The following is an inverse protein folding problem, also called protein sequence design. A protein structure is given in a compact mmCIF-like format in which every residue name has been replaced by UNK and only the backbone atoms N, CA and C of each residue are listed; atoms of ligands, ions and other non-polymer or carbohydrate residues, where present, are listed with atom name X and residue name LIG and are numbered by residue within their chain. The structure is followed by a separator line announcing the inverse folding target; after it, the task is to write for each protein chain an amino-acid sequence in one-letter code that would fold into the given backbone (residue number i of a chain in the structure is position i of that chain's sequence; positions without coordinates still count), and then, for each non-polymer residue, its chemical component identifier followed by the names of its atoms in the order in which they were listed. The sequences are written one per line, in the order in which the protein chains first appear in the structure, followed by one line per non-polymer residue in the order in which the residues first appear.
data_IF_023156033951
#
_entry.id   IF_023156033951
#
_cell.length_a   1.000
_cell.length_b   1.000
_cell.length_c   1.000
_cell.angle_alpha   90.00
_cell.angle_beta   90.00
_cell.angle_gamma   90.00
#
_symmetry.space_group_name_H-M   'P 1'
#
loop_
_entity.id
_entity.type
_entity.pdbx_description
1 polymer ?
#
# COMPACT_ATOMS: atom_id res chain seq x y z
N UNK A 1 -38.19 -24.70 -8.43
CA UNK A 1 -36.43 -24.08 -8.65
C UNK A 1 -36.36 -23.25 -7.63
N UNK A 2 -35.80 -23.88 -7.14
CA UNK A 2 -35.45 -22.64 -5.57
C UNK A 2 -34.13 -22.04 -6.43
N UNK A 3 -34.45 -20.52 -6.07
CA UNK A 3 -33.06 -19.41 -6.76
C UNK A 3 -32.43 -19.90 -5.19
N UNK A 4 -31.38 -20.02 -5.23
CA UNK A 4 -30.28 -20.47 -4.15
C UNK A 4 -29.87 -19.23 -4.11
N UNK A 5 -29.88 -18.76 -2.43
CA UNK A 5 -29.40 -17.61 -1.79
C UNK A 5 -27.80 -17.74 -2.90
N UNK A 6 -27.65 -15.87 -3.42
CA UNK A 6 -26.10 -15.79 -3.83
C UNK A 6 -25.72 -15.63 -2.60
N UNK A 7 -24.22 -16.25 -2.27
CA UNK A 7 -23.73 -15.83 -1.06
C UNK A 7 -22.71 -14.74 -1.48
N UNK A 8 -23.08 -13.67 -1.25
CA UNK A 8 -22.03 -12.33 -1.96
C UNK A 8 -21.22 -12.23 -1.12
N UNK A 9 -20.00 -12.67 -0.81
CA UNK A 9 -19.24 -11.75 0.29
C UNK A 9 -19.06 -9.90 -0.20
N UNK A 10 -19.18 -10.03 1.74
CA UNK A 10 -19.36 -8.26 1.26
C UNK A 10 -17.99 -8.07 1.94
N UNK A 11 -17.05 -7.49 1.26
CA UNK A 11 -15.59 -6.70 1.60
C UNK A 11 -15.89 -5.21 1.59
N UNK A 12 -14.73 -4.51 2.18
CA UNK A 12 -14.59 -2.66 2.77
C UNK A 12 -13.41 -2.48 3.19
N UNK A 13 -13.22 -1.56 3.07
CA UNK A 13 -12.00 -0.79 2.91
C UNK A 13 -11.79 -0.25 3.97
N UNK A 14 -10.63 -0.27 4.97
CA UNK A 14 -10.43 0.93 6.16
C UNK A 14 -9.37 1.77 5.03
N UNK A 15 -10.37 3.57 4.77
CA UNK A 15 -9.65 4.36 4.38
C UNK A 15 -9.52 5.48 5.06
N UNK A 16 -7.94 5.18 5.47
CA UNK A 16 -7.70 6.83 6.49
C UNK A 16 -7.92 7.85 5.42
N UNK A 17 -8.29 8.98 6.42
CA UNK A 17 -8.54 9.90 6.17
C UNK A 17 -6.95 10.88 6.23
N UNK A 18 -6.15 10.82 4.82
CA UNK A 18 -5.30 11.83 4.61
C UNK A 18 -5.32 13.16 4.40
N UNK A 19 -6.59 13.70 4.07
CA UNK A 19 -6.67 15.11 3.62
C UNK A 19 -5.59 15.97 4.62
N UNK A 20 -5.39 15.74 5.76
CA UNK A 20 -4.19 16.62 6.50
C UNK A 20 -3.21 16.54 6.12
N UNK A 21 -2.74 14.76 6.26
CA UNK A 21 -1.03 14.85 5.26
C UNK A 21 -1.15 14.90 3.92
N UNK A 22 -1.86 15.23 3.28
CA UNK A 22 -1.90 15.82 2.17
C UNK A 22 -1.61 17.95 2.28
N UNK A 23 -2.40 18.23 3.39
CA UNK A 23 -1.78 19.21 3.26
C UNK A 23 -0.54 19.73 4.10
N UNK A 24 0.09 18.66 5.00
CA UNK A 24 1.40 18.54 5.37
C UNK A 24 2.20 18.94 4.32
N UNK A 25 2.26 18.07 2.92
CA UNK A 25 3.25 17.92 1.99
C UNK A 25 3.56 19.30 1.23
N UNK A 26 2.81 19.90 1.32
CA UNK A 26 2.47 21.45 0.95
C UNK A 26 4.19 22.63 1.36
N UNK A 27 4.41 21.95 3.11
CA UNK A 27 5.52 22.21 3.31
C UNK A 27 6.73 21.90 3.27
N UNK A 28 6.75 20.39 2.40
CA UNK A 28 7.95 20.10 1.85
C UNK A 28 8.67 21.41 0.49
N UNK A 29 9.95 21.56 1.32
CA UNK A 29 10.50 22.80 0.53
C UNK A 29 11.33 21.83 -0.77
N UNK A 30 11.71 20.77 -1.02
CA UNK A 30 12.46 20.06 -2.20
C UNK A 30 11.48 18.84 -2.09
N UNK A 31 10.61 19.03 -3.24
CA UNK A 31 10.17 17.42 -3.37
C UNK A 31 10.69 16.34 -4.27
N UNK A 32 11.98 17.16 -4.61
CA UNK A 32 12.80 15.82 -5.49
C UNK A 32 13.91 14.90 -4.33
N UNK A 33 14.87 16.22 -3.69
CA UNK A 33 15.52 15.64 -2.16
C UNK A 33 14.60 15.03 -1.28
N UNK A 34 13.60 15.37 -1.00
CA UNK A 34 12.54 14.31 -0.44
C UNK A 34 12.08 13.03 -0.77
N UNK A 35 12.24 13.15 -2.16
CA UNK A 35 11.79 12.13 -2.92
C UNK A 35 13.14 10.97 -3.04
N UNK A 36 14.44 11.55 -3.00
CA UNK A 36 15.20 11.10 -2.95
C UNK A 36 15.96 10.38 -1.84
N UNK A 37 15.26 11.06 -0.31
CA UNK A 37 15.90 10.27 0.71
C UNK A 37 15.02 9.49 1.12
N UNK A 38 13.55 9.47 0.89
CA UNK A 38 12.11 9.02 1.52
C UNK A 38 11.66 7.99 0.37
N UNK A 39 11.72 8.37 -0.97
CA UNK A 39 11.01 7.35 -1.85
C UNK A 39 9.69 8.39 -2.21
N UNK A 40 9.06 7.51 -2.97
CA UNK A 40 7.74 7.94 -3.70
C UNK A 40 6.81 8.82 -2.80
N UNK A 41 6.74 8.46 -1.64
CA UNK A 41 5.85 8.29 -0.18
C UNK A 41 4.54 9.36 -0.22
N UNK A 42 5.32 11.05 -1.23
CA UNK A 42 4.06 11.72 -1.27
C UNK A 42 3.32 10.86 -2.51
N UNK A 43 3.62 10.33 -3.44
CA UNK A 43 2.55 9.21 -4.43
C UNK A 43 1.91 8.58 -3.82
N UNK A 44 2.00 8.13 -2.46
CA UNK A 44 0.89 7.34 -1.89
C UNK A 44 -0.24 7.86 -1.40
N UNK A 45 0.00 9.35 -0.61
CA UNK A 45 -0.55 10.34 -0.32
C UNK A 45 -1.80 10.71 -1.39
N UNK A 46 -1.08 11.24 -2.51
CA UNK A 46 -1.36 11.60 -3.77
C UNK A 46 -3.00 10.61 -4.67
N UNK A 47 -3.23 9.56 -3.93
CA UNK A 47 -4.09 8.47 -4.68
C UNK A 47 -5.15 8.81 -4.76
N UNK A 48 -6.23 8.47 -6.07
CA UNK A 48 -7.21 9.07 -5.77
C UNK A 48 -8.00 7.86 -6.03
N UNK A 49 -8.16 6.89 -4.65
CA UNK A 49 -9.04 5.67 -4.35
C UNK A 49 -10.07 5.42 -4.89
N UNK A 50 -10.19 4.62 -5.74
CA UNK A 50 -11.82 4.23 -6.47
C UNK A 50 -11.83 3.02 -6.07
N UNK A 51 -12.63 2.89 -4.42
CA UNK A 51 -13.10 1.77 -3.62
C UNK A 51 -13.57 1.14 -4.26
N UNK A 52 -15.07 1.13 -5.29
CA UNK A 52 -15.30 0.42 -6.01
C UNK A 52 -14.30 -0.69 -6.81
N UNK A 53 -13.37 0.05 -7.55
CA UNK A 53 -12.41 -1.05 -8.20
C UNK A 53 -11.33 -2.26 -7.11
N UNK A 54 -11.18 -1.49 -6.30
CA UNK A 54 -10.77 -2.56 -5.39
C UNK A 54 -11.88 -3.54 -4.56
N UNK A 55 -12.50 -3.34 -4.42
CA UNK A 55 -14.00 -3.87 -3.87
C UNK A 55 -14.20 -4.87 -4.77
N UNK A 56 -13.74 -4.97 -6.64
CA UNK A 56 -13.63 -5.98 -7.37
C UNK A 56 -12.45 -6.80 -7.14
N UNK A 57 -11.37 -6.34 -7.48
CA UNK A 57 -10.22 -7.08 -7.12
C UNK A 57 -10.18 -7.75 -6.18
N UNK A 58 -10.49 -7.63 -4.90
CA UNK A 58 -10.48 -8.80 -3.36
C UNK A 58 -11.43 -9.76 -4.29
N UNK A 59 -12.49 -9.81 -5.17
CA UNK A 59 -13.15 -11.25 -5.20
C UNK A 59 -12.20 -12.02 -6.17
N UNK A 60 -11.72 -11.42 -6.67
CA UNK A 60 -10.50 -12.32 -7.68
C UNK A 60 -8.90 -12.93 -6.26
N UNK A 61 -9.48 -12.36 -5.20
CA UNK A 61 -8.39 -13.06 -3.91
C UNK A 61 -8.58 -14.64 -4.07
N UNK A 62 -7.46 -15.45 -4.86
CA UNK A 62 -7.18 -16.56 -4.38
C UNK A 62 -6.28 -17.14 -3.17
N UNK A 63 -7.30 -17.54 -2.13
CA UNK A 63 -6.46 -17.65 -0.88
C UNK A 63 -5.32 -18.90 -1.12
N UNK A 64 -5.33 -19.61 -1.93
CA UNK A 64 -4.18 -21.02 -2.53
C UNK A 64 -3.80 -20.50 -3.13
N UNK A 65 -3.37 -20.13 -3.91
CA UNK A 65 -2.02 -19.81 -4.49
C UNK A 65 -1.77 -18.07 -4.33
N UNK A 66 -2.22 -17.07 -3.14
CA UNK A 66 -1.76 -15.94 -2.80
C UNK A 66 -2.01 -15.20 -3.63
N UNK A 67 -2.76 -14.67 -4.88
CA UNK A 67 -3.01 -14.13 -5.80
C UNK A 67 -4.41 -13.92 -6.16
N UNK A 68 -4.11 -12.78 -7.22
CA UNK A 68 -5.86 -11.90 -7.92
C UNK A 68 -5.27 -13.19 -9.19
N UNK A 69 -6.69 -14.17 -8.92
CA UNK A 69 -6.88 -14.70 -10.43
C UNK A 69 -8.22 -14.49 -11.24
N UNK A 70 -7.66 -14.24 -12.26
CA UNK A 70 -8.53 -13.56 -13.29
C UNK A 70 -8.75 -14.97 -14.59
N UNK A 71 -9.84 -14.54 -15.48
CA UNK A 71 -10.26 -15.78 -16.55
C UNK A 71 -8.77 -16.49 -16.90
N UNK A 72 -8.16 -15.28 -17.67
CA UNK A 72 -6.73 -15.50 -18.71
C UNK A 72 -5.29 -14.86 -18.23
N UNK A 73 -5.48 -14.63 -16.96
CA UNK A 73 -4.16 -14.39 -16.51
C UNK A 73 -4.19 -13.88 -14.96
N UNK A 74 -2.99 -14.12 -14.29
CA UNK A 74 -3.30 -14.25 -12.79
C UNK A 74 -2.33 -12.38 -12.20
N UNK A 75 -2.17 -11.70 -11.07
CA UNK A 75 -1.87 -10.76 -10.83
C UNK A 75 -0.89 -11.22 -9.33
N UNK A 76 0.54 -10.96 -9.30
CA UNK A 76 1.01 -11.09 -7.68
C UNK A 76 1.36 -9.92 -7.62
N UNK A 77 1.59 -9.28 -6.40
CA UNK A 77 2.12 -7.99 -5.30
C UNK A 77 3.40 -9.06 -5.34
N UNK A 78 3.96 -8.07 -5.79
CA UNK A 78 5.68 -8.57 -5.43
C UNK A 78 6.82 -7.29 -4.35
N UNK A 79 7.65 -8.24 -4.12
CA UNK A 79 8.60 -7.07 -3.35
C UNK A 79 8.82 -6.25 -4.20
N UNK A 80 9.47 -6.67 -5.70
CA UNK A 80 10.10 -5.83 -6.51
C UNK A 80 8.58 -4.57 -6.82
N UNK A 81 8.26 -4.77 -7.02
CA UNK A 81 6.40 -4.07 -7.59
C UNK A 81 6.49 -3.14 -6.58
N UNK A 82 6.36 -3.52 -5.16
CA UNK A 82 6.02 -2.23 -3.95
C UNK A 82 6.86 -1.77 -3.67
N UNK A 83 8.06 -2.14 -4.09
CA UNK A 83 9.49 -0.93 -3.89
C UNK A 83 9.84 0.19 -5.17
N UNK A 84 9.71 -0.70 -6.17
CA UNK A 84 9.39 0.74 -7.07
C UNK A 84 8.22 1.24 -7.45
N UNK A 85 7.08 0.49 -6.65
CA UNK A 85 5.84 2.34 -6.38
C UNK A 85 6.40 2.88 -5.17
N UNK A 86 6.96 2.94 -4.20
CA UNK A 86 7.65 3.41 -2.71
C UNK A 86 8.57 3.95 -3.24
N UNK A 87 9.27 3.36 -4.29
CA UNK A 87 10.58 4.06 -4.44
C UNK A 87 11.48 3.98 -3.23
N UNK A 88 11.64 2.88 -2.50
CA UNK A 88 12.43 2.67 -1.34
C UNK A 88 12.91 1.14 -1.65
N UNK A 89 14.10 0.85 -2.12
CA UNK A 89 14.36 -0.14 -1.63
C UNK A 89 14.15 -1.30 -0.98
N UNK A 90 14.56 -2.70 -1.06
CA UNK A 90 14.31 -3.62 -0.24
C UNK A 90 15.75 -3.72 0.66
N UNK A 91 16.25 -3.66 1.75
CA UNK A 91 16.86 -3.73 2.38
C UNK A 91 17.36 -5.23 2.53
N UNK A 92 19.04 -5.58 3.16
CA UNK A 92 19.35 -6.99 3.26
C UNK A 92 19.09 -7.20 5.06
N UNK A 93 18.19 -5.82 5.38
CA UNK A 93 17.90 -6.26 6.96
C UNK A 93 17.08 -7.26 7.22
N UNK A 94 16.67 -7.74 8.10
CA UNK A 94 15.58 -8.36 8.49
C UNK A 94 14.60 -7.84 8.79
N UNK A 95 13.58 -7.76 7.96
CA UNK A 95 12.27 -7.50 7.98
C UNK A 95 11.81 -7.23 9.72
N UNK A 96 10.65 -6.17 9.67
CA UNK A 96 10.04 -5.98 10.94
C UNK A 96 9.35 -7.64 10.91
N UNK A 97 9.34 -8.45 12.15
CA UNK A 97 8.26 -9.66 11.89
C UNK A 97 7.53 -9.40 12.81
N UNK A 98 6.91 -8.71 13.91
CA UNK A 98 5.76 -8.33 14.92
C UNK A 98 6.36 -9.46 16.38
N UNK A 99 7.98 -9.61 16.02
CA UNK A 99 7.80 -11.06 17.22
C UNK A 99 9.25 -10.30 18.36
N UNK A 100 9.42 -9.07 17.67
CA UNK A 100 10.53 -8.51 18.31
C UNK A 100 10.33 -8.08 19.82
N UNK A 101 11.22 -7.85 20.59
CA UNK A 101 10.87 -7.47 22.28
C UNK A 101 10.09 -5.87 21.92
N UNK A 102 9.22 -5.77 22.60
CA UNK A 102 8.31 -4.68 22.96
C UNK A 102 9.14 -3.98 23.96
N UNK A 103 10.48 -3.35 24.07
CA UNK A 103 10.91 -2.17 24.42
C UNK A 103 9.36 -1.31 24.80
N UNK A 104 9.23 -1.66 26.17
CA UNK A 104 7.88 -0.75 26.67
C UNK A 104 8.52 0.89 27.19
N UNK A 105 8.93 1.43 26.29
CA UNK A 105 8.89 3.03 26.26
C UNK A 105 7.83 3.68 26.05
N UNK A 106 7.30 4.66 26.86
CA UNK A 106 6.71 5.95 26.69
C UNK A 106 6.67 6.43 25.45
N UNK A 107 6.91 6.08 23.92
CA UNK A 107 6.47 6.05 22.67
C UNK A 107 4.64 5.62 22.24
N UNK A 108 4.15 5.94 23.26
CA UNK A 108 2.50 5.64 22.60
C UNK A 108 2.16 6.89 22.09
N UNK A 109 2.21 7.10 20.91
CA UNK A 109 1.31 7.91 19.98
C UNK A 109 0.37 8.99 20.57
N UNK A 110 0.97 10.41 21.22
CA UNK A 110 0.10 11.59 20.57
C UNK A 110 0.33 11.88 19.28
N UNK A 111 -0.65 11.43 18.00
CA UNK A 111 -0.19 12.06 16.29
C UNK A 111 -0.63 13.73 16.21
N UNK A 112 -1.44 13.85 17.53
CA UNK A 112 -2.18 15.21 16.90
C UNK A 112 -1.09 15.81 17.99
N UNK A 113 0.12 15.73 18.69
CA UNK A 113 0.91 16.14 18.97
C UNK A 113 2.43 16.51 18.12
N UNK A 114 2.88 15.11 17.19
CA UNK A 114 3.15 15.06 16.26
C UNK A 114 2.78 16.38 15.38
N UNK A 115 1.67 15.58 14.80
CA UNK A 115 0.74 16.91 13.78
C UNK A 115 1.25 18.46 14.55
N UNK A 116 1.01 18.91 15.49
CA UNK A 116 1.28 20.15 15.59
C UNK A 116 2.68 20.57 15.52
N UNK A 117 3.41 19.63 16.31
CA UNK A 117 4.56 19.66 16.10
C UNK A 117 5.53 19.68 14.56
N UNK A 118 5.23 18.86 13.57
CA UNK A 118 5.34 19.16 12.42
C UNK A 118 5.39 20.81 11.84
N UNK A 119 4.14 21.07 12.30
CA UNK A 119 3.49 22.64 11.63
C UNK A 119 4.17 23.45 12.03
N UNK A 120 4.08 23.38 13.46
CA UNK A 120 5.56 23.84 14.07
C UNK A 120 6.69 24.20 14.20
N UNK A 121 6.97 23.35 13.55
CA UNK A 121 9.06 22.99 12.79
C UNK A 121 9.05 23.64 11.56
N UNK A 122 7.98 23.40 10.78
CA UNK A 122 7.62 24.10 9.31
C UNK A 122 7.56 25.91 9.30
N UNK A 123 7.15 26.25 10.32
CA UNK A 123 7.16 27.51 11.01
C UNK A 123 8.34 28.30 11.52
N UNK A 124 9.13 27.52 11.85
CA UNK A 124 10.16 27.68 12.60
C UNK A 124 11.53 27.64 11.78
N UNK A 125 11.20 26.87 10.58
CA UNK A 125 12.30 26.67 9.47
C UNK A 125 12.98 25.60 10.05
N UNK A 126 12.73 25.10 10.74
CA UNK A 126 13.36 23.90 10.92
C UNK A 126 12.91 22.57 10.31
N UNK A 127 13.65 22.32 8.91
CA UNK A 127 13.47 21.15 7.74
C UNK A 127 13.41 19.98 8.34
N UNK A 128 14.88 19.27 8.79
CA UNK A 128 14.69 18.39 8.66
C UNK A 128 13.90 17.30 9.83
N UNK A 129 13.77 18.12 11.05
CA UNK A 129 12.54 18.05 12.11
C UNK A 129 11.07 17.75 11.94
N UNK A 130 11.08 18.86 11.25
CA UNK A 130 9.61 18.72 10.35
C UNK A 130 9.41 17.26 9.40
N UNK A 131 10.58 17.04 8.69
CA UNK A 131 10.18 16.22 7.55
C UNK A 131 10.79 14.70 8.21
N UNK A 132 11.11 14.48 9.59
CA UNK A 132 11.53 13.23 9.99
C UNK A 132 9.94 12.95 10.80
N UNK A 133 9.30 14.21 11.34
CA UNK A 133 7.58 13.82 12.07
C UNK A 133 6.96 13.48 10.34
N UNK A 134 6.77 14.22 9.51
CA UNK A 134 5.79 14.34 8.19
C UNK A 134 6.26 12.44 8.02
N UNK A 135 7.49 12.08 7.21
CA UNK A 135 7.95 10.63 7.41
C UNK A 135 7.05 9.74 8.65
N UNK A 136 7.26 10.58 9.25
CA UNK A 136 6.64 9.10 10.53
C UNK A 136 5.46 9.29 10.66
N UNK A 137 4.50 10.49 10.46
CA UNK A 137 3.38 10.34 9.95
C UNK A 137 2.49 9.91 8.74
N UNK A 138 3.55 9.41 7.72
CA UNK A 138 2.92 8.90 6.73
C UNK A 138 3.40 7.28 7.02
N UNK A 139 3.92 7.33 7.49
CA UNK A 139 4.12 5.63 7.91
C UNK A 139 3.17 5.26 8.77
N UNK A 140 2.81 5.73 10.11
CA UNK A 140 1.49 5.26 10.89
C UNK A 140 0.09 5.88 10.39
N UNK A 141 0.03 6.52 9.79
CA UNK A 141 -1.78 6.71 9.09
C UNK A 141 -1.49 6.10 7.72
N UNK A 142 -0.54 5.86 6.97
CA UNK A 142 -1.11 5.77 5.43
C UNK A 142 -0.35 4.80 5.29
N UNK A 143 0.76 4.29 5.80
CA UNK A 143 1.40 2.77 5.42
C UNK A 143 0.84 1.71 6.12
N UNK A 144 0.82 2.11 7.56
CA UNK A 144 0.03 1.35 8.44
C UNK A 144 -0.64 1.53 9.55
N UNK A 145 -2.16 1.63 8.75
CA UNK A 145 -3.04 2.23 9.33
C UNK A 145 -3.77 1.29 11.01
N UNK A 146 -3.55 1.53 11.73
CA UNK A 146 -3.89 0.71 12.65
C UNK A 146 -5.05 1.37 13.11
N UNK A 147 -4.89 2.76 14.57
CA UNK A 147 -6.05 3.40 15.08
C UNK A 147 -6.07 4.47 14.38
N UNK A 148 -7.52 5.21 14.27
CA UNK A 148 -7.72 6.56 13.34
C UNK A 148 -6.84 7.49 13.65
N UNK A 149 -6.27 8.38 13.25
CA UNK A 149 -5.31 9.29 13.34
C UNK A 149 -4.30 9.13 14.47
N UNK A 150 -4.16 7.62 15.16
CA UNK A 150 -2.70 7.11 15.74
C UNK A 150 -1.24 6.90 14.78
N UNK A 151 -0.32 7.01 14.96
CA UNK A 151 0.93 6.13 14.95
C UNK A 151 1.06 5.19 15.52
N UNK A 152 1.11 4.01 15.03
CA UNK A 152 1.32 2.67 15.82
C UNK A 152 3.18 2.35 16.36
N UNK A 153 2.80 2.08 17.49
CA UNK A 153 4.46 1.31 17.59
C UNK A 153 5.03 0.73 16.95
N UNK A 154 4.48 -0.15 16.22
CA UNK A 154 4.86 -0.84 15.03
C UNK A 154 5.24 -0.37 14.11
N UNK A 155 4.64 1.09 13.73
CA UNK A 155 4.93 1.55 12.27
C UNK A 155 6.15 2.39 12.70
N UNK A 156 6.10 2.95 14.29
CA UNK A 156 7.38 3.73 14.74
C UNK A 156 8.80 3.02 14.40
N UNK A 157 8.48 1.09 14.70
CA UNK A 157 9.61 0.36 14.59
C UNK A 157 10.13 0.12 12.94
N UNK A 158 8.88 0.51 12.02
CA UNK A 158 9.52 -0.05 10.77
C UNK A 158 9.75 0.99 10.28
N UNK A 159 9.39 2.72 10.72
CA UNK A 159 10.11 3.48 10.48
C UNK A 159 11.63 4.03 10.83
N UNK A 160 12.03 3.15 11.87
CA UNK A 160 13.55 3.27 12.25
C UNK A 160 14.34 2.19 11.78
N UNK A 161 13.48 0.92 11.77
CA UNK A 161 14.13 0.16 10.27
C UNK A 161 14.71 0.54 9.11
N UNK A 162 13.64 1.36 8.46
CA UNK A 162 13.93 2.30 7.03
C UNK A 162 13.62 0.73 6.21
N UNK A 163 13.31 -0.31 6.60
CA UNK A 163 12.36 -1.32 5.49
C UNK A 163 11.00 -1.65 5.88
N UNK A 164 10.25 -0.91 4.82
CA UNK A 164 8.65 -0.99 5.19
C UNK A 164 8.13 -1.98 4.13
N UNK A 165 8.69 -2.21 3.06
CA UNK A 165 8.22 -3.17 1.61
C UNK A 165 8.01 -4.09 2.09
N UNK A 166 8.12 -4.90 2.66
CA UNK A 166 8.18 -6.75 2.87
C UNK A 166 7.13 -6.79 4.39
N UNK A 167 7.17 -5.32 4.73
CA UNK A 167 6.20 -5.42 6.02
C UNK A 167 4.63 -5.22 5.46
N UNK A 168 4.85 -4.18 4.17
CA UNK A 168 3.86 -3.51 3.81
C UNK A 168 3.07 -4.49 2.97
N UNK A 169 3.60 -5.92 1.95
CA UNK A 169 3.36 -6.78 1.58
C UNK A 169 2.81 -8.32 2.03
N UNK A 170 2.94 -8.23 3.26
CA UNK A 170 3.00 -9.07 4.38
C UNK A 170 1.85 -8.52 4.89
N UNK A 171 1.23 -7.80 5.32
CA UNK A 171 0.02 -6.91 6.03
C UNK A 171 -1.17 -6.94 5.02
N UNK A 172 -0.70 -6.55 3.79
CA UNK A 172 -1.55 -6.58 2.84
C UNK A 172 -2.41 -8.16 2.45
N UNK A 173 -1.37 -9.05 2.30
CA UNK A 173 -1.61 -10.47 2.22
C UNK A 173 -2.28 -11.12 3.59
N UNK A 174 -2.14 -10.62 4.64
CA UNK A 174 -2.46 -11.04 5.67
C UNK A 174 -3.72 -10.54 6.09
N UNK A 175 -4.03 -9.18 5.84
CA UNK A 175 -5.58 -9.35 6.12
C UNK A 175 -6.77 -9.34 4.81
N UNK A 176 -5.92 -9.45 3.55
CA UNK A 176 -6.43 -10.32 2.62
C UNK A 176 -7.11 -11.69 2.68
N UNK A 177 -5.96 -12.43 3.27
CA UNK A 177 -6.25 -13.72 3.34
C UNK A 177 -7.14 -14.10 4.67
N UNK A 178 -7.29 -13.42 5.53
CA UNK A 178 -7.78 -13.25 6.91
C UNK A 178 -9.50 -13.22 6.66
N UNK A 179 -9.39 -12.14 5.98
CA UNK A 179 -10.81 -11.69 5.15
C UNK A 179 -11.50 -13.03 4.31
N UNK A 180 -10.58 -13.11 3.36
CA UNK A 180 -11.06 -14.15 2.88
C UNK A 180 -11.54 -15.40 3.82
N UNK A 181 -11.12 -15.94 4.82
CA UNK A 181 -11.38 -16.70 5.99
C UNK A 181 -12.73 -16.82 6.66
N UNK A 182 -12.97 -15.66 6.76
CA UNK A 182 -14.05 -14.79 7.28
C UNK A 182 -15.17 -14.69 6.80
N UNK A 183 -14.95 -15.19 5.41
CA UNK A 183 -16.09 -14.21 4.32
C UNK A 183 -16.66 -13.23 4.31
N UNK A 184 -15.60 -12.43 4.44
CA UNK A 184 -16.16 -10.61 4.56
C UNK A 184 -15.41 -9.60 5.35
N UNK A 185 -16.34 -8.55 5.58
CA UNK A 185 -15.60 -7.69 6.47
C UNK A 185 -14.35 -6.54 6.08
N UNK A 186 -13.72 -6.06 6.96
CA UNK A 186 -13.08 -4.78 6.76
C UNK A 186 -11.44 -5.49 6.94
N UNK A 187 -10.84 -4.93 5.38
CA UNK A 187 -9.78 -5.25 5.02
C UNK A 187 -8.31 -3.80 5.67
N UNK A 188 -7.57 -3.83 6.56
CA UNK A 188 -7.43 -2.92 7.12
C UNK A 188 -5.25 -3.43 6.55
N UNK A 189 -5.22 -2.11 5.10
CA UNK A 189 -3.78 -2.19 4.80
C UNK A 189 -3.56 -1.10 3.67
N UNK A 190 -2.32 -1.07 3.74
CA UNK A 190 -2.33 0.90 2.61
C UNK A 190 -2.92 0.62 1.62
N UNK A 191 -4.35 0.96 1.69
CA UNK A 191 -5.04 0.88 0.68
C UNK A 191 -4.45 1.42 -0.51
N UNK A 192 -4.41 2.80 -0.49
CA UNK A 192 -3.54 3.18 -1.47
C UNK A 192 -2.53 2.90 -2.33
N UNK A 193 -1.23 2.25 -1.94
CA UNK A 193 -0.73 1.15 -2.24
C UNK A 193 -0.92 -0.12 -3.13
N UNK A 194 -2.05 -0.44 -2.20
CA UNK A 194 -2.65 -1.57 -2.93
C UNK A 194 -3.48 -0.73 -3.99
N UNK A 195 -4.00 -0.32 -4.33
CA UNK A 195 -4.55 0.33 -5.65
C UNK A 195 -3.23 0.94 -6.57
N UNK A 196 -2.75 1.74 -5.64
CA UNK A 196 -1.44 2.19 -7.03
C UNK A 196 -0.34 0.48 -7.75
N UNK A 197 -0.79 0.09 -7.18
CA UNK A 197 -0.28 -1.52 -7.53
C UNK A 197 -1.40 -1.88 -8.78
N UNK A 198 -3.14 -1.84 -8.36
CA UNK A 198 -3.38 -2.34 -9.30
C UNK A 198 -3.69 -1.82 -10.45
N UNK A 199 -3.81 -0.37 -10.52
CA UNK A 199 -4.07 0.15 -11.64
C UNK A 199 -3.04 0.36 -12.52
N UNK A 200 -1.14 0.35 -12.17
CA UNK A 200 -0.25 -0.07 -12.45
C UNK A 200 -0.35 -1.24 -14.04
N UNK A 201 -1.06 -1.81 -13.40
CA UNK A 201 -1.57 -3.05 -14.38
C UNK A 201 -2.40 -2.93 -15.28
N UNK A 202 -3.25 -2.04 -15.19
CA UNK A 202 -4.18 -1.90 -16.16
C UNK A 202 -4.32 -0.89 -16.94
N UNK A 203 -5.39 -1.04 -18.05
CA UNK A 203 -4.63 0.29 -19.56
C UNK A 203 -4.73 1.44 -18.79
N UNK A 204 -3.74 2.16 -19.53
CA UNK A 204 -3.56 3.60 -18.92
C UNK A 204 -4.27 4.56 -19.92
N UNK A 205 -5.07 4.42 -20.89
CA UNK A 205 -5.82 4.70 -21.67
C UNK A 205 -6.76 5.98 -21.08
N UNK A 206 -7.21 7.15 -21.14
CA UNK A 206 -8.41 8.27 -20.41
C UNK A 206 -9.67 7.09 -20.54
N UNK A 207 -9.77 6.64 -21.75
CA UNK A 207 -11.38 6.14 -22.01
C UNK A 207 -11.53 5.17 -20.99
N UNK A 208 -10.65 4.28 -20.25
CA UNK A 208 -10.59 3.40 -19.95
C UNK A 208 -10.45 3.99 -18.23
N UNK A 209 -9.70 5.01 -17.87
CA UNK A 209 -9.29 5.20 -16.86
C UNK A 209 -10.61 6.07 -16.08
N UNK A 210 -11.33 6.60 -16.99
CA UNK A 210 -12.26 7.93 -16.81
C UNK A 210 -13.43 6.84 -16.38
N UNK A 211 -13.68 5.74 -17.01
CA UNK A 211 -14.78 4.39 -17.59
C UNK A 211 -15.80 5.67 -17.96
N UNK A 212 -15.64 5.68 -19.43
CA UNK A 212 -16.83 6.71 -20.48
C UNK A 212 -17.95 5.99 -20.16
N UNK A 213 -18.14 4.82 -20.70
CA UNK A 213 -19.13 3.89 -21.08
C UNK A 213 -19.37 3.35 -19.67
N UNK A 214 -19.16 3.99 -18.49
CA UNK A 214 -20.10 3.78 -17.40
C UNK A 214 -20.70 2.40 -16.63
N UNK A 215 -19.31 1.62 -17.12
CA UNK A 215 -19.50 0.05 -17.08
C UNK A 215 -19.50 -0.16 -15.51
N UNK A 216 -19.87 -1.39 -14.94
CA UNK A 216 -19.01 -2.05 -14.04
C UNK A 216 -18.08 -2.37 -13.88
N UNK A 217 -16.75 -2.57 -12.74
CA UNK A 217 -15.89 -2.37 -12.71
C UNK A 217 -15.79 -3.96 -13.05
N UNK A 218 -16.67 -4.71 -12.94
CA UNK A 218 -16.86 -6.16 -12.52
C UNK A 218 -16.49 -6.24 -14.06
N UNK A 219 -17.55 -6.10 -15.14
CA UNK A 219 -17.57 -5.92 -16.25
C UNK A 219 -16.62 -5.77 -17.13
N UNK A 220 -15.97 -4.87 -16.56
CA UNK A 220 -14.58 -4.40 -17.46
C UNK A 220 -13.56 -5.28 -16.98
N UNK A 221 -13.15 -5.67 -15.69
CA UNK A 221 -12.21 -6.23 -15.41
C UNK A 221 -12.23 -7.59 -16.19
N UNK A 222 -13.55 -8.05 -16.25
CA UNK A 222 -13.92 -9.72 -16.91
C UNK A 222 -13.50 -9.88 -18.15
N UNK A 223 -13.47 -8.65 -19.00
CA UNK A 223 -13.29 -8.81 -20.30
C UNK A 223 -11.73 -8.03 -20.61
N UNK A 224 -11.06 -7.60 -19.41
CA UNK A 224 -9.61 -7.73 -20.12
C UNK A 224 -8.92 -9.03 -20.34
N UNK A 225 -8.27 -9.47 -20.94
CA UNK A 225 -6.84 -10.24 -21.29
C UNK A 225 -5.59 -10.03 -21.19
N UNK A 226 -4.85 -11.16 -21.34
CA UNK A 226 -3.51 -10.71 -21.15
C UNK A 226 -2.77 -9.72 -21.56
N UNK A 227 -3.29 -9.60 -22.71
CA UNK A 227 -2.38 -8.27 -23.82
C UNK A 227 -3.10 -7.11 -23.00
N UNK A 228 -3.86 -6.96 -22.38
CA UNK A 228 -3.98 -5.60 -21.64
C UNK A 228 -3.82 -5.35 -20.56
N UNK A 229 -2.96 -6.13 -20.03
CA UNK A 229 -2.05 -6.07 -18.93
C UNK A 229 -0.81 -5.74 -19.01
N UNK A 230 -0.56 -4.45 -18.46
CA UNK A 230 0.66 -4.02 -18.45
C UNK A 230 1.22 -5.12 -17.32
N UNK A 231 2.19 -5.75 -17.81
CA UNK A 231 3.45 -6.43 -17.04
C UNK A 231 4.68 -6.38 -16.29
N UNK A 232 4.99 -5.14 -17.42
CA UNK A 232 6.57 -4.70 -16.90
C UNK A 232 6.02 -2.68 -16.52
N UNK A 233 6.48 -2.51 -15.63
CA UNK A 233 6.80 -0.87 -15.81
C UNK A 233 8.36 -1.03 -16.07
N UNK A 234 8.55 -0.17 -16.82
CA UNK A 234 10.18 0.35 -17.63
C UNK A 234 10.84 0.41 -16.25
N UNK A 235 10.60 1.19 -15.16
CA UNK A 235 11.08 1.35 -14.15
C UNK A 235 11.31 0.24 -13.46
N UNK A 236 11.30 -0.83 -13.75
CA UNK A 236 11.61 -2.15 -13.22
C UNK A 236 13.39 -2.87 -13.65
N UNK A 237 13.21 -1.88 -15.01
CA UNK A 237 14.38 -2.67 -15.73
C UNK A 237 15.62 -2.20 -15.20
N UNK A 238 16.07 -1.01 -14.83
CA UNK A 238 17.28 -1.15 -13.56
C UNK A 238 17.35 -1.45 -12.69
N UNK A 239 16.34 -1.89 -11.60
CA UNK A 239 16.44 -2.83 -10.32
C UNK A 239 17.43 -4.09 -10.33
N UNK A 240 18.17 -4.34 -9.46
CA UNK A 240 18.65 -5.38 -9.12
C UNK A 240 17.78 -6.15 -8.50
N UNK A 241 17.98 -8.24 -9.26
CA UNK A 241 16.74 -8.75 -8.67
C UNK A 241 17.02 -9.14 -7.45
N UNK A 242 15.41 -9.42 -6.72
CA UNK A 242 15.69 -9.69 -5.10
C UNK A 242 15.56 -11.22 -5.49
N UNK A 243 16.82 -12.07 -5.05
CA UNK A 243 16.15 -13.27 -5.05
C UNK A 243 15.94 -13.72 -3.28
N UNK A 244 15.97 -12.59 -2.51
CA UNK A 244 16.12 -13.39 -0.76
C UNK A 244 16.00 -12.15 -0.10
N UNK A 245 15.04 -12.45 1.00
CA UNK A 245 14.57 -11.00 1.59
C UNK A 245 14.77 -11.38 3.54
N UNK A 246 16.44 -11.48 3.55
CA UNK A 246 17.00 -12.04 4.92
C UNK A 246 16.90 -13.68 4.60
N UNK A 247 16.42 -13.99 5.56
CA UNK A 247 16.90 -16.01 5.45
C UNK A 247 15.58 -16.48 4.82
N UNK A 248 14.65 -15.75 3.89
CA UNK A 248 13.58 -16.14 3.37
C UNK A 248 13.32 -16.18 1.70
N UNK A 249 13.86 -17.19 0.98
CA UNK A 249 14.15 -17.21 -0.43
C UNK A 249 12.90 -17.59 -1.50
N UNK A 250 11.45 -17.10 -0.62
CA UNK A 250 10.35 -18.04 -0.95
C UNK A 250 8.99 -16.84 -0.96
N UNK A 251 9.71 -15.49 -0.87
CA UNK A 251 8.81 -14.17 -0.74
C UNK A 251 8.01 -14.43 -2.96
N UNK A 252 6.93 -13.80 -3.42
CA UNK A 252 6.57 -13.81 -4.25
C UNK A 252 7.69 -12.56 -4.97
N UNK A 253 8.06 -12.74 -5.21
CA UNK A 253 9.48 -11.79 -5.77
C UNK A 253 9.25 -11.22 -7.40
N UNK A 254 8.46 -11.97 -7.54
CA UNK A 254 8.27 -12.02 -9.66
C UNK A 254 6.76 -12.40 -9.61
N UNK A 255 5.97 -11.38 -9.83
CA UNK A 255 4.80 -12.28 -10.84
C UNK A 255 5.34 -12.95 -12.25
N UNK A 256 5.10 -14.12 -12.46
CA UNK A 256 5.33 -14.74 -13.75
C UNK A 256 4.12 -13.52 -15.06
#
# INVERSE_FOLDING_TARGET
MDCGRRNTKKYNFRCTNLKELRKLSSFVLDPLDFKQCHGKLLSVLSADVVERLLSVLVRFYDPLYRCFTFPDYQLVPTLVGYACLLGILVSNKVPFSGIEEIHRSHIIAEALHLKKEATSFSQAGSVDAFEAIFVLLIYGLALFPNIDGFVDVNAIRIFLIGNPVPTLLGDMYFSLHLRNSKDGGTIVCCVPLLYKWFISHLPQTPAFMENEQCLRWSQILMSLTNDDIVWYDSALGSLEIIDCCGEFSNVPLIGT
#
